data_IF_785622376151
#
_entry.id   IF_785622376151
#
_cell.length_a   1.000
_cell.length_b   1.000
_cell.length_c   1.000
_cell.angle_alpha   90.00
_cell.angle_beta   90.00
_cell.angle_gamma   90.00
#
_symmetry.space_group_name_H-M   'P 1'
#
loop_
_entity.id
_entity.type
_entity.pdbx_description
1 polymer ?
#
# COMPACT_ATOMS: atom_id res chain seq x y z
N UNK A 1 22.24 55.27 24.42
CA UNK A 1 20.97 53.43 24.55
C UNK A 1 20.91 53.02 23.38
N UNK A 2 20.90 53.48 22.00
CA UNK A 2 20.87 52.93 20.96
C UNK A 2 21.80 51.57 20.70
N UNK A 3 23.42 51.92 21.31
CA UNK A 3 24.65 50.99 20.91
C UNK A 3 24.46 49.96 21.58
N UNK A 4 24.01 49.77 22.84
CA UNK A 4 24.17 48.97 23.77
C UNK A 4 23.08 47.63 23.18
N UNK A 5 21.67 47.86 22.84
CA UNK A 5 20.59 47.26 22.00
C UNK A 5 20.76 47.09 21.03
N UNK A 6 21.51 47.27 20.00
CA UNK A 6 22.21 46.98 18.96
C UNK A 6 23.10 45.85 18.85
N UNK A 7 24.06 46.24 20.06
CA UNK A 7 25.48 45.12 20.24
C UNK A 7 24.28 43.52 20.84
N UNK A 8 23.51 43.71 21.60
CA UNK A 8 22.67 42.48 22.03
C UNK A 8 22.15 41.85 21.36
N UNK A 9 21.44 42.60 20.45
CA UNK A 9 20.62 42.68 18.97
C UNK A 9 21.93 41.63 18.19
N UNK A 10 23.09 42.23 17.56
CA UNK A 10 23.52 41.35 17.01
C UNK A 10 24.18 40.13 17.63
N UNK A 11 24.46 40.15 18.80
CA UNK A 11 24.88 38.91 19.59
C UNK A 11 23.62 37.88 19.78
N UNK A 12 22.64 38.36 19.95
CA UNK A 12 21.28 37.52 20.25
C UNK A 12 21.01 36.51 18.41
N UNK A 13 20.83 37.50 17.58
CA UNK A 13 20.40 37.23 16.19
C UNK A 13 20.79 35.81 15.64
N UNK A 14 22.16 35.36 15.53
CA UNK A 14 22.80 33.99 15.41
C UNK A 14 21.53 32.69 16.46
N UNK A 15 21.76 33.18 17.78
CA UNK A 15 21.05 32.35 18.59
C UNK A 15 19.61 32.18 18.23
N UNK A 16 18.63 33.33 17.98
CA UNK A 16 17.40 33.34 17.34
C UNK A 16 17.26 32.52 16.17
N UNK A 17 18.28 32.75 14.96
CA UNK A 17 17.71 31.79 13.62
C UNK A 17 18.88 30.68 14.02
N UNK A 18 19.34 30.40 14.92
CA UNK A 18 19.60 28.44 15.31
C UNK A 18 18.47 27.86 15.84
N UNK A 19 17.62 28.67 16.88
CA UNK A 19 16.34 28.18 17.42
C UNK A 19 15.50 28.07 16.43
N UNK A 20 14.88 29.25 15.50
CA UNK A 20 14.31 28.72 14.51
C UNK A 20 14.89 27.71 12.99
N UNK A 21 15.55 28.18 13.00
CA UNK A 21 16.41 26.63 12.13
C UNK A 21 15.98 25.32 12.30
N UNK A 22 16.65 25.29 14.01
CA UNK A 22 16.32 23.47 14.47
C UNK A 22 14.88 23.21 14.78
N UNK A 23 13.66 24.27 15.08
CA UNK A 23 12.13 23.99 15.63
C UNK A 23 11.99 23.55 13.74
N UNK A 24 11.97 24.22 12.94
CA UNK A 24 11.79 24.10 11.28
C UNK A 24 12.40 22.83 10.80
N UNK A 25 13.75 22.23 11.22
CA UNK A 25 14.11 21.06 10.77
C UNK A 25 13.22 20.10 11.93
N UNK A 26 13.23 20.29 12.98
CA UNK A 26 11.95 19.21 13.79
C UNK A 26 10.84 18.96 13.29
N UNK A 27 10.15 19.99 12.58
CA UNK A 27 8.52 19.99 12.33
C UNK A 27 8.76 19.18 10.56
N UNK A 28 9.87 19.39 9.93
CA UNK A 28 9.91 18.90 8.59
C UNK A 28 10.32 17.37 8.93
N UNK A 29 11.24 16.96 9.52
CA UNK A 29 11.39 15.68 10.24
C UNK A 29 9.95 15.18 10.26
N UNK A 30 9.59 15.68 11.81
CA UNK A 30 8.00 14.92 11.83
C UNK A 30 7.13 15.04 10.73
N UNK A 31 7.01 16.01 9.45
CA UNK A 31 5.82 15.67 8.59
C UNK A 31 6.28 14.68 7.57
N UNK A 32 7.64 14.30 7.14
CA UNK A 32 8.41 13.50 6.70
C UNK A 32 8.18 12.07 7.12
N UNK A 33 8.55 11.78 8.02
CA UNK A 33 8.04 10.64 9.14
C UNK A 33 6.46 9.97 8.57
N UNK A 34 5.85 10.88 9.11
CA UNK A 34 4.36 10.94 8.75
C UNK A 34 3.86 10.55 7.32
N UNK A 35 4.30 11.46 6.40
CA UNK A 35 4.25 11.25 5.05
C UNK A 35 4.79 9.84 4.63
N UNK A 36 5.84 9.70 5.20
CA UNK A 36 6.31 7.99 4.49
C UNK A 36 5.66 7.02 4.86
N UNK A 37 5.33 7.28 6.34
CA UNK A 37 4.44 5.75 7.13
C UNK A 37 3.08 5.67 6.28
N UNK A 38 2.39 6.96 6.16
CA UNK A 38 1.23 6.99 5.42
C UNK A 38 1.33 6.33 3.36
N UNK A 39 2.30 6.67 3.09
CA UNK A 39 2.63 6.32 1.75
C UNK A 39 3.05 5.08 1.69
N UNK A 40 3.75 4.51 2.45
CA UNK A 40 4.17 2.87 2.55
C UNK A 40 3.03 2.07 2.81
N UNK A 41 1.41 2.53 3.84
CA UNK A 41 0.63 1.73 3.81
C UNK A 41 -0.40 2.15 2.52
N UNK A 42 -0.51 2.56 1.80
CA UNK A 42 -1.30 3.01 0.86
C UNK A 42 -0.70 2.44 -0.44
N UNK A 43 0.63 2.28 -0.69
CA UNK A 43 0.81 1.51 -1.60
C UNK A 43 1.13 -0.21 -1.17
N UNK A 44 0.85 -0.36 -0.19
CA UNK A 44 1.13 -1.63 0.24
C UNK A 44 -0.55 -1.86 -0.30
N UNK A 45 -1.62 -1.13 0.28
CA UNK A 45 -2.95 -1.22 0.13
C UNK A 45 -3.40 -1.76 -1.02
N UNK A 46 -2.64 -0.83 -2.20
CA UNK A 46 -2.70 -0.63 -3.65
C UNK A 46 -2.41 -2.35 -4.51
N UNK A 47 -1.05 -2.70 -3.66
CA UNK A 47 -0.83 -4.16 -4.32
C UNK A 47 -1.64 -5.38 -3.62
N UNK A 48 -2.52 -4.67 -2.45
CA UNK A 48 -3.16 -6.20 -2.06
C UNK A 48 -4.53 -5.64 -3.17
N UNK A 49 -5.15 -4.82 -3.27
CA UNK A 49 -6.33 -4.62 -3.96
C UNK A 49 -5.96 -5.01 -5.14
N UNK A 50 -5.14 -4.68 -6.20
CA UNK A 50 -4.67 -5.07 -7.62
C UNK A 50 -4.62 -7.03 -7.40
N UNK A 51 -4.13 -7.58 -6.78
CA UNK A 51 -3.65 -8.94 -6.25
C UNK A 51 -5.34 -9.02 -6.27
N UNK A 52 -5.93 -8.63 -5.52
CA UNK A 52 -7.73 -9.71 -5.30
C UNK A 52 -8.57 -9.24 -6.03
N UNK A 53 -8.23 -7.80 -6.90
CA UNK A 53 -8.81 -7.86 -8.13
C UNK A 53 -8.50 -8.39 -9.20
N UNK A 54 -7.01 -8.83 -9.47
CA UNK A 54 -6.86 -9.67 -10.57
C UNK A 54 -7.42 -11.19 -10.28
N UNK A 55 -6.83 -11.94 -9.06
CA UNK A 55 -7.52 -12.74 -8.72
C UNK A 55 -9.31 -13.11 -8.87
N UNK A 56 -9.92 -12.21 -8.79
CA UNK A 56 -11.55 -12.10 -8.97
C UNK A 56 -11.81 -11.95 -10.62
N UNK A 57 -11.39 -11.48 -11.05
CA UNK A 57 -11.09 -11.48 -12.67
C UNK A 57 -10.36 -12.54 -12.93
N UNK A 58 -9.25 -13.16 -13.04
CA UNK A 58 -9.74 -14.21 -13.25
C UNK A 58 -10.17 -15.83 -12.76
N UNK A 59 -10.63 -15.14 -12.08
CA UNK A 59 -12.25 -16.56 -11.68
C UNK A 59 -13.36 -16.52 -12.78
N UNK A 60 -14.11 -15.08 -12.99
CA UNK A 60 -14.60 -14.40 -13.55
C UNK A 60 -14.53 -15.24 -15.11
N UNK A 61 -13.63 -14.54 -15.79
CA UNK A 61 -13.00 -15.25 -16.43
C UNK A 61 -12.83 -16.94 -16.93
N UNK A 62 -12.40 -17.58 -15.95
CA UNK A 62 -12.36 -19.00 -16.03
C UNK A 62 -13.61 -19.34 -15.92
N UNK A 63 -14.37 -18.84 -15.18
CA UNK A 63 -15.91 -19.57 -15.16
C UNK A 63 -16.58 -19.33 -16.56
N UNK A 64 -16.55 -17.95 -16.82
CA UNK A 64 -17.19 -17.72 -18.17
C UNK A 64 -16.84 -18.74 -19.57
N UNK A 65 -15.43 -19.23 -19.43
CA UNK A 65 -15.00 -20.33 -20.53
C UNK A 65 -15.41 -22.03 -19.52
N UNK A 66 -16.68 -22.30 -18.95
CA UNK A 66 -16.73 -23.30 -18.65
C UNK A 66 -15.73 -24.03 -17.72
N UNK A 67 -14.72 -23.13 -17.02
CA UNK A 67 -14.18 -24.19 -16.22
C UNK A 67 -14.55 -24.30 -14.40
N UNK A 68 -14.61 -25.46 -13.91
CA UNK A 68 -14.89 -25.69 -12.63
C UNK A 68 -13.83 -25.85 -11.63
N UNK A 69 -14.09 -26.32 -10.27
CA UNK A 69 -13.12 -26.23 -9.43
C UNK A 69 -11.96 -25.80 -9.48
N UNK A 70 -11.16 -26.94 -9.12
CA UNK A 70 -9.48 -26.45 -9.79
C UNK A 70 -9.07 -26.00 -10.54
N UNK A 71 -9.33 -26.45 -11.37
CA UNK A 71 -9.11 -25.36 -13.01
C UNK A 71 -9.67 -23.80 -12.64
N UNK A 72 -10.49 -23.15 -12.11
CA UNK A 72 -10.80 -22.23 -11.77
C UNK A 72 -10.02 -21.28 -11.38
N UNK A 73 -9.17 -22.06 -10.07
CA UNK A 73 -8.24 -21.85 -9.02
C UNK A 73 -6.75 -21.58 -9.78
N UNK A 74 -6.86 -22.49 -10.94
CA UNK A 74 -5.22 -23.02 -11.42
C UNK A 74 -5.26 -21.38 -12.46
N UNK A 75 -6.45 -21.67 -13.18
CA UNK A 75 -6.71 -20.44 -14.10
C UNK A 75 -6.21 -19.02 -13.30
N UNK A 76 -6.77 -18.54 -12.03
CA UNK A 76 -7.08 -17.37 -11.36
C UNK A 76 -5.60 -17.10 -11.11
N UNK A 77 -4.82 -17.97 -10.03
CA UNK A 77 -3.36 -17.92 -9.95
C UNK A 77 -2.75 -17.45 -11.20
N UNK A 78 -2.85 -18.27 -12.54
CA UNK A 78 -2.19 -17.95 -13.76
C UNK A 78 -2.30 -16.39 -13.97
N UNK A 79 -3.53 -16.23 -13.94
CA UNK A 79 -3.89 -14.81 -14.53
C UNK A 79 -3.66 -13.99 -13.27
N UNK A 80 -3.62 -14.06 -12.16
CA UNK A 80 -3.16 -12.96 -11.21
C UNK A 80 -1.27 -12.81 -11.58
N UNK A 81 -1.07 -14.06 -11.52
CA UNK A 81 0.78 -13.87 -11.71
C UNK A 81 1.25 -12.83 -13.05
N UNK A 82 0.22 -13.35 -14.30
CA UNK A 82 0.47 -12.64 -15.34
C UNK A 82 -0.14 -11.11 -15.42
N UNK A 83 -1.05 -10.94 -14.41
CA UNK A 83 -1.52 -9.32 -14.01
C UNK A 83 -0.92 -8.57 -13.48
N UNK A 84 -0.42 -8.97 -12.57
CA UNK A 84 0.07 -8.02 -11.22
C UNK A 84 1.25 -8.88 -10.56
N UNK A 85 2.56 -9.23 -11.58
CA UNK A 85 3.70 -9.62 -11.07
C UNK A 85 4.38 -8.74 -9.63
N UNK A 86 4.26 -7.16 -10.05
CA UNK A 86 4.77 -6.28 -8.66
C UNK A 86 3.79 -6.77 -7.61
N UNK A 87 2.25 -6.59 -7.72
CA UNK A 87 1.71 -6.86 -6.39
C UNK A 87 1.96 -8.22 -6.08
N UNK A 88 2.66 -9.38 -6.10
CA UNK A 88 2.87 -10.53 -6.10
C UNK A 88 3.70 -10.37 -5.79
N UNK A 89 5.17 -9.99 -5.85
CA UNK A 89 6.55 -9.25 -5.26
C UNK A 89 6.67 -9.09 -4.72
N UNK A 90 5.95 -7.76 -4.29
CA UNK A 90 6.15 -7.03 -3.19
C UNK A 90 5.06 -7.54 -1.80
N UNK A 91 3.91 -8.26 -1.69
CA UNK A 91 3.42 -8.85 -0.79
C UNK A 91 4.09 -10.43 -0.48
N UNK A 92 4.63 -11.11 -1.80
CA UNK A 92 6.15 -11.93 -0.89
C UNK A 92 4.93 -13.30 -0.30
N UNK A 93 3.35 -13.28 -0.88
CA UNK A 93 2.83 -13.95 -0.06
C UNK A 93 3.37 -15.41 -0.09
N UNK A 94 2.73 -16.35 0.88
CA UNK A 94 3.54 -17.29 1.54
C UNK A 94 2.88 -19.00 0.63
N UNK A 95 3.41 -20.16 0.73
CA UNK A 95 3.10 -21.22 -0.04
C UNK A 95 1.73 -21.22 -0.16
N UNK A 96 0.99 -21.87 -1.05
CA UNK A 96 -0.82 -22.14 -0.87
C UNK A 96 -1.54 -20.86 -0.51
N UNK A 97 -1.24 -19.31 -0.25
CA UNK A 97 -1.62 -18.13 0.20
C UNK A 97 -3.42 -17.78 -0.79
N UNK A 98 -2.15 -17.84 -2.01
CA UNK A 98 -3.12 -17.42 -2.79
C UNK A 98 -3.95 -18.33 -3.58
N UNK A 99 -3.86 -19.34 -3.45
CA UNK A 99 -4.53 -20.26 -3.75
C UNK A 99 -6.05 -20.68 -2.93
N UNK A 100 -5.77 -20.59 -1.19
CA UNK A 100 -6.90 -20.42 -0.36
C UNK A 100 -7.14 -19.16 -0.78
N UNK A 101 -6.85 -17.87 -0.99
CA UNK A 101 -7.58 -16.60 -1.53
C UNK A 101 -8.66 -16.80 -2.74
N UNK A 102 -8.08 -17.74 -3.98
CA UNK A 102 -8.80 -17.68 -4.85
C UNK A 102 -9.83 -18.75 -4.57
N UNK A 103 -9.82 -20.06 -3.78
CA UNK A 103 -10.77 -20.81 -2.91
C UNK A 103 -11.84 -19.90 -2.21
N UNK A 104 -11.50 -19.09 -1.63
CA UNK A 104 -12.64 -18.52 -0.61
C UNK A 104 -13.31 -17.28 -1.72
N UNK A 105 -12.55 -16.98 -2.42
CA UNK A 105 -13.43 -15.75 -3.32
C UNK A 105 -14.38 -16.45 -4.56
N UNK A 106 -13.69 -18.06 -4.69
CA UNK A 106 -14.50 -18.63 -5.41
C UNK A 106 -15.87 -19.23 -4.95
N UNK A 107 -16.33 -19.64 -3.66
CA UNK A 107 -17.10 -19.72 -2.58
C UNK A 107 -17.92 -19.30 -2.65
N UNK A 108 -17.29 -17.36 -2.13
CA UNK A 108 -18.14 -16.41 -2.38
C UNK A 108 -18.69 -16.22 -3.47
N UNK A 109 -18.06 -16.06 -4.49
CA UNK A 109 -19.24 -16.14 -5.97
C UNK A 109 -20.23 -17.36 -6.05
N UNK A 110 -19.78 -18.29 -6.14
CA UNK A 110 -20.62 -19.28 -6.20
C UNK A 110 -22.17 -19.60 -5.31
N UNK A 111 -21.62 -19.01 -3.79
CA UNK A 111 -22.63 -18.93 -2.42
C UNK A 111 -23.63 -17.56 -3.18
N UNK A 112 -23.12 -16.81 -3.83
CA UNK A 112 -24.09 -15.67 -3.94
C UNK A 112 -24.80 -15.70 -5.56
N UNK A 113 -24.36 -16.47 -6.02
CA UNK A 113 -25.02 -16.74 -7.23
C UNK A 113 -26.08 -18.13 -6.95
N UNK A 114 -25.88 -18.93 -5.83
CA UNK A 114 -27.10 -19.63 -5.67
C UNK A 114 -28.27 -19.21 -5.19
N UNK A 115 -29.51 -19.50 -6.21
CA UNK A 115 -30.79 -19.59 -6.16
C UNK A 115 -31.30 -19.78 -4.74
N UNK A 116 -31.49 -18.67 -3.45
CA UNK A 116 -32.19 -18.58 -2.69
C UNK A 116 -33.66 -19.16 -2.11
#
# INVERSE_FOLDING_TARGET
>A
MDSILSEIAAAAVPAVVAIVGTALTVLMNRAATVASERWGIEIEARHREALHSAIMSGIRSALTRGLTGQAVISAALEHASISVPDAIRKLAPGPGVLAGIAEAKLNELLGKDAPR
#
